data_IF_903535305912
#
_entry.id   IF_903535305912
#
_cell.length_a   1.000
_cell.length_b   1.000
_cell.length_c   1.000
_cell.angle_alpha   90.00
_cell.angle_beta   90.00
_cell.angle_gamma   90.00
#
_symmetry.space_group_name_H-M   'P 1'
#
loop_
_entity.id
_entity.type
_entity.pdbx_description
1 polymer ?
#
# COMPACT_ATOMS: atom_id res chain seq x y z
N UNK A 1 26.15 -4.19 -10.58
CA UNK A 1 26.19 -3.40 -9.77
C UNK A 1 25.95 -3.67 -8.41
N UNK A 2 26.45 -2.66 -7.25
CA UNK A 2 25.43 -3.29 -5.89
C UNK A 2 24.36 -2.39 -5.75
N UNK A 3 23.63 -3.84 -5.06
CA UNK A 3 21.98 -2.90 -5.15
C UNK A 3 21.81 -1.88 -4.24
N UNK A 4 22.64 -1.67 -2.91
CA UNK A 4 22.66 -0.56 -2.36
C UNK A 4 22.97 0.71 -3.21
N UNK A 5 24.00 0.90 -3.93
CA UNK A 5 24.23 1.85 -4.83
C UNK A 5 22.81 2.23 -5.80
N UNK A 6 22.03 1.05 -6.33
CA UNK A 6 21.04 1.83 -6.82
C UNK A 6 20.14 2.02 -5.93
N UNK A 7 19.52 1.09 -4.74
CA UNK A 7 18.97 2.00 -3.90
C UNK A 7 18.88 4.19 -3.59
N UNK A 8 20.33 3.84 -2.85
CA UNK A 8 21.11 4.99 -3.04
C UNK A 8 20.66 6.48 -4.07
N UNK A 9 20.67 5.73 -5.28
CA UNK A 9 20.38 7.02 -6.46
C UNK A 9 18.89 6.83 -6.63
N UNK A 10 17.97 5.82 -6.46
CA UNK A 10 16.30 5.71 -6.50
C UNK A 10 16.21 6.52 -5.08
N UNK A 11 16.60 6.33 -3.97
CA UNK A 11 16.52 7.20 -2.71
C UNK A 11 16.34 9.08 -3.13
N UNK A 12 17.59 9.39 -3.84
CA UNK A 12 18.00 10.79 -4.14
C UNK A 12 17.17 11.29 -4.83
N UNK A 13 16.73 10.51 -5.87
CA UNK A 13 15.67 10.76 -7.21
C UNK A 13 14.58 11.14 -6.23
N UNK A 14 14.03 10.38 -5.35
CA UNK A 14 12.61 10.20 -4.94
C UNK A 14 12.40 11.74 -3.89
N UNK A 15 13.42 11.88 -3.16
CA UNK A 15 14.16 12.83 -1.91
C UNK A 15 14.05 14.14 -2.90
N UNK A 16 14.72 14.32 -4.58
CA UNK A 16 14.61 15.39 -5.35
C UNK A 16 13.60 15.78 -5.48
N UNK A 17 12.60 14.97 -5.89
CA UNK A 17 11.24 15.03 -6.38
C UNK A 17 10.51 15.18 -5.66
N UNK A 18 10.48 14.83 -4.48
CA UNK A 18 9.49 15.35 -3.24
C UNK A 18 9.85 16.87 -2.91
N UNK A 19 11.38 17.74 -2.84
CA UNK A 19 11.95 18.33 -2.65
C UNK A 19 11.18 19.73 -3.62
N UNK A 20 11.76 18.99 -4.54
CA UNK A 20 11.83 19.96 -5.52
C UNK A 20 10.65 20.22 -6.70
N UNK A 21 10.42 19.29 -6.92
CA UNK A 21 9.20 18.98 -8.03
C UNK A 21 7.62 19.27 -6.96
N UNK A 22 7.52 18.66 -5.86
CA UNK A 22 6.39 18.48 -5.25
C UNK A 22 6.29 19.66 -4.42
N UNK A 23 7.51 20.57 -4.10
CA UNK A 23 7.29 21.71 -3.47
C UNK A 23 7.20 22.96 -4.23
N UNK A 24 7.34 22.49 -5.82
CA UNK A 24 7.09 23.47 -6.84
C UNK A 24 5.39 23.49 -7.20
N UNK A 25 4.69 22.18 -7.24
CA UNK A 25 3.43 21.87 -7.28
C UNK A 25 2.56 22.80 -6.34
N UNK A 26 2.97 22.15 -5.19
CA UNK A 26 2.50 23.14 -4.01
C UNK A 26 1.84 24.48 -3.98
N UNK A 27 3.43 25.25 -3.98
CA UNK A 27 3.43 26.74 -4.72
C UNK A 27 2.16 26.80 -5.45
N UNK A 28 2.41 26.02 -6.77
CA UNK A 28 1.62 26.25 -7.98
C UNK A 28 0.58 26.86 -7.85
N UNK A 29 -0.37 25.42 -7.12
CA UNK A 29 -1.51 24.88 -6.84
C UNK A 29 -2.03 26.22 -5.58
N UNK A 30 -1.32 27.09 -4.60
CA UNK A 30 -1.89 27.61 -3.55
C UNK A 30 -2.10 27.01 -3.05
N UNK A 31 -1.23 26.03 -2.06
CA UNK A 31 -1.53 25.97 -0.58
C UNK A 31 -1.65 26.75 0.13
N UNK A 32 -2.29 27.03 0.88
CA UNK A 32 -2.26 28.39 2.10
C UNK A 32 -2.91 27.29 3.51
N UNK A 33 -1.55 27.22 4.17
CA UNK A 33 -1.69 26.97 5.77
C UNK A 33 -2.52 27.77 6.52
N UNK A 34 -3.22 28.71 5.91
CA UNK A 34 -4.06 29.34 7.25
C UNK A 34 -5.63 29.11 6.53
N UNK A 35 -5.75 28.50 5.46
CA UNK A 35 -7.22 27.82 4.97
C UNK A 35 -7.44 26.73 5.95
N UNK A 36 -9.00 27.20 6.47
CA UNK A 36 -9.42 26.10 7.32
C UNK A 36 -9.76 24.82 6.13
N UNK A 37 -9.15 23.86 6.74
CA UNK A 37 -9.56 22.22 6.08
C UNK A 37 -11.00 21.84 6.32
N UNK A 38 -11.48 20.85 5.21
CA UNK A 38 -12.65 20.54 5.76
C UNK A 38 -12.67 19.74 6.71
N UNK A 39 -12.09 19.36 6.91
CA UNK A 39 -11.81 17.86 8.51
C UNK A 39 -12.00 19.12 9.71
N UNK A 40 -11.49 20.33 9.63
CA UNK A 40 -11.85 21.07 11.21
C UNK A 40 -13.37 22.12 10.47
N UNK A 41 -13.49 21.94 9.54
CA UNK A 41 -14.85 23.06 8.76
C UNK A 41 -16.18 22.41 9.04
N UNK A 42 -16.09 21.43 9.26
CA UNK A 42 -17.04 20.13 9.30
C UNK A 42 -16.91 18.96 10.52
N UNK A 43 -15.99 19.15 11.28
CA UNK A 43 -15.67 18.20 11.81
C UNK A 43 -16.68 17.41 12.74
N UNK A 44 -17.61 16.72 12.32
CA UNK A 44 -18.57 15.66 13.35
C UNK A 44 -18.16 14.67 14.45
N UNK A 45 -16.91 14.42 14.35
CA UNK A 45 -15.99 13.30 15.55
C UNK A 45 -16.33 11.58 14.86
N UNK A 46 -16.93 11.89 13.22
CA UNK A 46 -17.03 10.56 12.80
C UNK A 46 -16.78 10.41 10.99
N UNK A 47 -16.35 11.13 10.43
CA UNK A 47 -16.10 11.32 8.93
C UNK A 47 -15.24 12.07 9.44
N UNK A 48 -15.27 13.56 9.74
CA UNK A 48 -14.49 14.69 9.77
C UNK A 48 -13.94 14.99 10.47
N UNK A 49 -12.73 14.10 10.59
CA UNK A 49 -12.01 14.30 12.40
C UNK A 49 -10.38 14.92 12.12
N UNK A 50 -10.39 16.29 12.48
CA UNK A 50 -8.85 16.40 12.10
C UNK A 50 -7.98 16.08 13.15
N UNK A 51 -6.91 15.28 12.72
CA UNK A 51 -5.97 14.81 12.74
C UNK A 51 -4.71 15.41 12.71
N UNK A 52 -3.69 14.59 13.27
CA UNK A 52 -2.09 15.22 13.20
C UNK A 52 -1.34 14.62 11.42
N UNK A 53 -1.14 15.82 11.14
CA UNK A 53 -0.26 15.52 9.58
C UNK A 53 0.57 14.24 9.60
N UNK A 54 1.26 13.88 10.68
CA UNK A 54 2.32 12.29 10.26
C UNK A 54 1.15 11.31 10.77
N UNK A 55 0.15 11.64 11.77
CA UNK A 55 -1.17 10.52 11.44
C UNK A 55 -1.44 10.06 10.26
N UNK A 56 -1.96 11.17 10.14
CA UNK A 56 -2.64 11.19 8.34
C UNK A 56 -1.56 10.19 7.69
N UNK A 57 -0.33 10.88 7.35
CA UNK A 57 0.61 10.11 6.30
C UNK A 57 0.74 8.52 6.67
N UNK A 58 0.90 8.42 7.97
CA UNK A 58 0.78 7.11 8.19
C UNK A 58 -0.15 6.41 7.28
N UNK A 59 -1.73 6.80 7.90
CA UNK A 59 -2.95 6.06 7.76
C UNK A 59 -3.00 6.16 5.68
N UNK A 60 -2.41 7.15 5.28
CA UNK A 60 -2.23 6.94 3.63
C UNK A 60 -1.11 5.98 3.32
N UNK A 61 0.16 6.00 3.85
CA UNK A 61 1.00 5.38 3.56
C UNK A 61 0.84 3.81 3.21
N UNK A 62 0.08 3.25 4.87
CA UNK A 62 -0.10 1.74 5.11
C UNK A 62 -1.75 1.36 4.10
N UNK A 63 -2.85 2.54 3.88
CA UNK A 63 -3.03 1.94 2.54
C UNK A 63 -3.21 1.69 1.69
N UNK A 64 -2.44 2.24 1.19
CA UNK A 64 -1.57 2.68 -0.52
C UNK A 64 -0.44 1.63 -0.54
N UNK A 65 0.50 1.72 0.61
CA UNK A 65 1.33 0.23 0.23
C UNK A 65 0.84 -1.15 0.43
N UNK A 66 0.50 -1.85 -0.09
CA UNK A 66 -0.11 -2.68 -0.27
C UNK A 66 1.10 -4.38 -0.90
N UNK A 67 0.31 -5.01 -0.93
CA UNK A 67 1.18 -6.48 -1.93
C UNK A 67 1.79 -5.81 -3.33
N UNK A 68 0.76 -4.63 -4.06
CA UNK A 68 1.31 -4.51 -4.87
C UNK A 68 2.61 -3.75 -5.53
N UNK A 69 2.76 -2.75 -4.99
CA UNK A 69 4.47 -2.12 -5.39
C UNK A 69 5.56 -3.28 -5.18
N UNK A 70 5.47 -4.16 -4.09
CA UNK A 70 6.25 -5.55 -3.74
C UNK A 70 6.12 -6.59 -5.17
N UNK A 71 5.09 -6.99 -5.10
CA UNK A 71 4.55 -8.29 -6.31
C UNK A 71 4.82 -7.64 -7.71
N UNK A 72 4.62 -6.15 -8.04
CA UNK A 72 4.98 -5.58 -9.38
C UNK A 72 6.22 -5.59 -9.80
N UNK A 73 7.30 -5.03 -8.65
CA UNK A 73 8.24 -4.87 -8.88
C UNK A 73 9.14 -6.08 -9.41
N UNK A 74 8.93 -7.09 -8.70
CA UNK A 74 9.44 -8.43 -8.85
C UNK A 74 8.76 -9.21 -10.29
N UNK A 75 7.35 -9.37 -10.35
CA UNK A 75 7.12 -9.72 -11.80
C UNK A 75 7.25 -8.78 -13.46
N UNK A 76 7.78 -7.70 -12.74
CA UNK A 76 8.49 -7.26 -13.59
C UNK A 76 9.83 -6.91 -14.35
N UNK A 77 10.34 -7.93 -13.29
CA UNK A 77 11.84 -8.08 -13.35
C UNK A 77 12.67 -9.09 -14.52
N UNK A 78 11.10 -9.38 -15.26
CA UNK A 78 11.64 -10.58 -16.38
C UNK A 78 11.57 -9.47 -17.33
N UNK A 79 11.86 -8.36 -17.55
CA UNK A 79 12.11 -7.26 -18.42
C UNK A 79 13.73 -6.57 -18.26
N UNK A 80 14.33 -6.92 -16.77
CA UNK A 80 15.54 -6.93 -16.42
C UNK A 80 15.48 -5.13 -15.42
N UNK A 81 16.20 -5.22 -14.62
CA UNK A 81 15.81 -4.22 -13.38
C UNK A 81 15.73 -2.74 -14.01
N UNK A 82 16.88 -2.30 -15.26
CA UNK A 82 16.74 -0.75 -15.52
C UNK A 82 15.44 -0.31 -15.88
N UNK A 83 14.60 -1.31 -16.79
CA UNK A 83 13.08 -0.39 -17.32
C UNK A 83 12.12 -0.56 -16.19
N UNK A 84 12.28 -1.76 -15.04
CA UNK A 84 11.56 -0.94 -14.21
C UNK A 84 11.72 -0.27 -13.32
N UNK A 85 13.10 -0.08 -12.87
CA UNK A 85 13.39 0.96 -11.78
C UNK A 85 13.11 2.25 -12.49
N UNK A 86 13.50 2.68 -13.68
CA UNK A 86 12.98 3.86 -14.67
C UNK A 86 11.79 4.30 -14.66
N UNK A 87 10.60 3.12 -14.90
CA UNK A 87 9.23 3.58 -14.67
C UNK A 87 9.22 3.77 -13.08
N UNK A 88 9.69 2.61 -12.55
CA UNK A 88 9.34 3.20 -10.71
C UNK A 88 9.64 4.67 -10.31
N UNK A 89 10.65 5.27 -11.19
CA UNK A 89 10.92 6.36 -10.65
C UNK A 89 10.09 7.86 -10.58
N UNK A 90 10.60 7.54 -12.80
CA UNK A 90 9.42 8.37 -13.59
C UNK A 90 7.86 8.62 -12.78
N UNK A 91 7.78 7.19 -13.15
CA UNK A 91 6.10 6.81 -12.96
C UNK A 91 5.81 7.48 -11.20
N UNK A 92 6.68 7.15 -10.41
CA UNK A 92 6.21 7.48 -9.05
C UNK A 92 6.32 9.33 -8.78
N UNK A 93 7.41 9.50 -9.44
CA UNK A 93 7.82 11.25 -9.13
C UNK A 93 6.47 12.00 -10.05
N UNK A 94 6.52 11.59 -11.08
CA UNK A 94 5.50 12.45 -12.08
C UNK A 94 4.40 11.98 -12.37
N UNK A 95 3.77 11.08 -12.24
CA UNK A 95 2.38 10.42 -12.27
C UNK A 95 1.82 10.45 -11.09
N UNK A 96 2.64 9.50 -10.24
CA UNK A 96 1.62 8.64 -8.89
C UNK A 96 1.70 10.14 -7.96
N UNK A 97 2.40 10.36 -7.45
CA UNK A 97 2.45 10.86 -6.46
C UNK A 97 1.69 12.67 -6.68
N UNK A 98 1.86 12.93 -8.42
CA UNK A 98 1.10 14.09 -8.55
C UNK A 98 -0.02 13.49 -8.82
N UNK A 99 -0.50 12.66 -9.01
CA UNK A 99 -2.09 12.11 -8.88
C UNK A 99 -2.64 12.18 -7.63
N UNK A 100 -1.92 11.63 -6.72
CA UNK A 100 -2.19 11.31 -4.73
C UNK A 100 -2.70 12.44 -4.32
N UNK A 101 -1.74 13.50 -4.36
CA UNK A 101 -1.35 14.84 -3.82
C UNK A 101 -2.60 15.73 -5.12
N UNK A 102 -3.22 15.26 -6.40
CA UNK A 102 -4.00 16.43 -6.65
C UNK A 102 -5.19 16.22 -6.36
N UNK A 103 -5.65 14.26 -6.21
CA UNK A 103 -6.59 14.25 -5.50
C UNK A 103 -7.20 14.22 -4.41
N UNK A 104 -6.14 14.50 -3.59
CA UNK A 104 -6.10 15.15 -2.13
C UNK A 104 -6.09 16.70 -2.63
N UNK A 105 -5.92 17.33 -3.11
CA UNK A 105 -6.26 18.61 -3.23
C UNK A 105 -7.46 19.29 -3.67
N UNK A 106 -7.55 18.36 -4.68
CA UNK A 106 -9.14 18.58 -5.90
C UNK A 106 -10.40 18.48 -4.10
N UNK A 107 -10.21 17.32 -3.34
CA UNK A 107 -10.52 17.11 -2.38
C UNK A 107 -11.21 17.96 -1.48
N UNK A 108 -9.59 18.40 -0.42
CA UNK A 108 -9.83 19.85 0.43
C UNK A 108 -10.13 20.91 -0.14
N UNK A 109 -10.47 21.40 -1.65
CA UNK A 109 -10.81 22.14 -1.96
C UNK A 109 -12.00 22.60 -2.75
N UNK A 110 -13.07 20.99 -2.35
CA UNK A 110 -14.16 21.22 -2.79
C UNK A 110 -14.97 20.19 -1.41
N UNK A 111 -14.38 20.85 -0.18
CA UNK A 111 -15.32 20.74 0.93
C UNK A 111 -14.58 18.89 1.39
N UNK A 112 -14.18 18.22 0.79
CA UNK A 112 -13.57 16.59 1.07
C UNK A 112 -14.97 16.20 0.29
N UNK A 113 -15.08 16.11 -0.85
CA UNK A 113 -15.90 16.02 -1.78
C UNK A 113 -14.87 14.03 -2.21
N UNK A 114 -15.64 12.94 -2.26
CA UNK A 114 -15.01 12.05 -2.84
C UNK A 114 -14.70 12.07 -4.53
N UNK A 115 -13.54 10.80 -5.15
CA UNK A 115 -13.45 11.37 -6.32
C UNK A 115 -15.13 11.22 -7.26
N UNK A 116 -16.17 10.60 -7.28
CA UNK A 116 -17.18 10.16 -7.71
C UNK A 116 -18.01 11.49 -7.23
N UNK A 117 -18.03 12.63 -6.17
CA UNK A 117 -18.70 14.10 -6.85
C UNK A 117 -18.08 14.88 -7.07
N UNK A 118 -16.53 14.98 -7.52
CA UNK A 118 -15.77 15.91 -8.04
C UNK A 118 -16.27 15.63 -9.58
N UNK A 119 -16.26 14.56 -10.13
CA UNK A 119 -16.40 13.68 -11.62
C UNK A 119 -17.90 14.53 -11.79
N UNK A 120 -18.72 14.22 -10.69
CA UNK A 120 -20.17 14.74 -10.66
C UNK A 120 -20.30 16.56 -11.06
N UNK A 121 -19.48 16.97 -10.47
CA UNK A 121 -19.51 18.71 -10.20
C UNK A 121 -19.03 19.41 -11.41
N UNK A 122 -17.80 18.36 -12.10
CA UNK A 122 -16.70 19.36 -13.15
C UNK A 122 -17.33 18.42 -14.80
N UNK A 123 -18.11 17.35 -14.52
CA UNK A 123 -17.99 16.38 -15.72
C UNK A 123 -19.73 16.29 -15.59
N UNK A 124 -20.37 15.96 -14.78
CA UNK A 124 -21.98 16.27 -14.63
C UNK A 124 -22.07 14.40 -14.53
N UNK A 125 -23.79 14.60 -13.85
CA UNK A 125 -24.00 13.22 -13.80
C UNK A 125 -23.66 12.01 -14.58
N UNK A 126 -23.72 11.61 -15.69
CA UNK A 126 -23.55 11.00 -16.52
C UNK A 126 -22.31 10.06 -16.24
N UNK A 127 -21.39 11.19 -15.98
CA UNK A 127 -19.58 10.70 -15.65
C UNK A 127 -19.44 10.52 -14.91
N UNK A 128 -20.06 10.47 -13.50
CA UNK A 128 -20.02 10.43 -12.52
C UNK A 128 -20.76 8.70 -12.35
N UNK A 129 -21.83 7.88 -12.99
CA UNK A 129 -22.16 6.99 -12.82
C UNK A 129 -21.29 6.04 -13.77
N UNK A 130 -20.47 6.43 -15.06
CA UNK A 130 -19.89 5.64 -15.46
C UNK A 130 -18.65 5.40 -14.83
N UNK A 131 -18.14 6.18 -13.99
CA UNK A 131 -16.66 6.32 -12.90
C UNK A 131 -17.34 5.63 -11.81
N UNK A 132 -18.47 5.16 -11.13
CA UNK A 132 -18.96 4.28 -10.34
C UNK A 132 -18.84 3.06 -10.73
N UNK A 133 -19.78 2.86 -12.15
CA UNK A 133 -19.57 1.80 -12.54
C UNK A 133 -18.13 0.89 -12.99
N UNK A 134 -17.59 1.95 -13.41
CA UNK A 134 -15.72 1.35 -13.29
C UNK A 134 -15.21 1.21 -11.78
N UNK A 135 -15.21 1.87 -11.38
CA UNK A 135 -14.71 1.91 -9.71
C UNK A 135 -15.08 0.35 -8.76
N UNK A 136 -16.58 -0.04 -9.53
CA UNK A 136 -17.71 -1.27 -8.83
C UNK A 136 -16.75 -2.26 -9.82
N UNK A 137 -16.75 -2.33 -11.30
CA UNK A 137 -16.13 -3.52 -12.17
C UNK A 137 -14.55 -3.72 -11.67
N UNK A 138 -13.38 -2.92 -11.26
CA UNK A 138 -12.34 -2.81 -10.96
C UNK A 138 -11.95 -2.62 -9.88
N UNK A 139 -13.17 -2.91 -9.21
CA UNK A 139 -12.75 -3.04 -7.51
C UNK A 139 -12.95 -4.71 -7.41
N UNK A 140 -13.86 -5.23 -7.99
CA UNK A 140 -14.42 -6.94 -8.11
C UNK A 140 -12.97 -7.46 -8.41
N UNK A 141 -12.47 -7.36 -9.80
CA UNK A 141 -11.27 -7.75 -10.60
C UNK A 141 -10.04 -7.48 -9.30
N UNK A 142 -9.92 -6.45 -8.77
CA UNK A 142 -8.64 -6.19 -7.73
C UNK A 142 -8.46 -6.92 -6.69
N UNK A 143 -10.28 -6.77 -5.69
CA UNK A 143 -10.39 -8.43 -4.68
C UNK A 143 -10.15 -9.34 -5.68
N UNK A 144 -10.30 -10.32 -6.62
CA UNK A 144 -10.60 -11.20 -6.96
C UNK A 144 -9.13 -12.02 -7.22
N UNK A 145 -8.43 -10.70 -8.06
CA UNK A 145 -6.77 -11.18 -8.11
C UNK A 145 -6.22 -11.16 -6.98
N UNK A 146 -5.98 -10.44 -6.03
CA UNK A 146 -4.94 -10.35 -4.39
C UNK A 146 -5.87 -11.30 -3.73
N UNK A 147 -7.08 -12.01 -3.81
CA UNK A 147 -7.28 -13.00 -2.75
C UNK A 147 -6.91 -14.42 -3.53
N UNK A 148 -6.78 -14.44 -4.74
CA UNK A 148 -6.12 -15.44 -5.45
C UNK A 148 -4.45 -15.59 -4.99
N UNK A 149 -4.25 -14.67 -5.16
CA UNK A 149 -2.56 -14.08 -4.89
C UNK A 149 -2.15 -14.50 -3.56
N UNK A 150 -2.81 -13.99 -2.83
CA UNK A 150 -2.70 -14.27 -1.23
C UNK A 150 -2.69 -15.83 -0.81
N UNK A 151 -3.93 -16.46 -1.37
CA UNK A 151 -4.17 -17.60 -0.83
C UNK A 151 -3.34 -18.60 -2.08
N UNK A 152 -2.52 -18.13 -2.68
CA UNK A 152 -1.41 -18.75 -3.91
C UNK A 152 -0.10 -18.78 -2.85
N UNK A 153 0.08 -17.42 -2.12
CA UNK A 153 1.17 -17.52 -1.48
C UNK A 153 1.26 -18.49 0.11
N UNK A 154 0.09 -18.36 0.69
CA UNK A 154 -0.06 -19.57 1.79
C UNK A 154 -0.19 -21.35 1.14
N UNK A 155 -0.31 -21.35 -0.01
CA UNK A 155 -0.45 -22.61 -0.18
C UNK A 155 0.40 -23.59 -0.02
N UNK A 156 0.17 -24.91 0.48
CA UNK A 156 1.13 -25.81 0.89
C UNK A 156 1.65 -26.61 0.30
N UNK A 157 1.04 -27.18 -0.88
CA UNK A 157 1.04 -27.75 -1.85
C UNK A 157 1.39 -27.33 -3.82
N UNK A 158 2.12 -28.13 -4.28
CA UNK A 158 2.63 -27.78 -5.40
C UNK A 158 1.77 -29.46 -6.61
N UNK A 159 2.09 -28.57 -7.73
CA UNK A 159 1.50 -29.90 -8.80
C UNK A 159 2.90 -30.11 -9.26
N UNK A 160 3.30 -31.07 -9.65
CA UNK A 160 4.71 -31.32 -10.64
C UNK A 160 4.15 -32.55 -11.08
N UNK A 161 4.10 -32.82 -12.42
CA UNK A 161 3.90 -33.79 -13.59
C UNK A 161 2.28 -34.10 -13.40
N UNK A 162 1.54 -33.89 -12.66
CA UNK A 162 0.01 -33.75 -12.45
C UNK A 162 -0.35 -34.53 -10.94
N UNK A 163 0.74 -34.61 -10.47
CA UNK A 163 0.86 -35.22 -9.02
C UNK A 163 0.79 -34.17 -8.17
N UNK A 164 -0.08 -33.69 -6.99
CA UNK A 164 0.34 -33.09 -5.90
C UNK A 164 0.84 -33.22 -5.25
N UNK A 165 1.80 -32.49 -4.66
CA UNK A 165 3.27 -32.55 -3.88
C UNK A 165 2.76 -31.36 -2.63
N UNK A 166 3.28 -32.00 -1.10
CA UNK A 166 3.69 -31.00 -0.40
C UNK A 166 4.99 -30.19 -0.97
N UNK A 167 4.57 -28.78 -1.06
CA UNK A 167 6.11 -28.17 -1.38
C UNK A 167 6.71 -28.12 -0.70
N UNK A 168 8.36 -27.71 -0.85
CA UNK A 168 9.52 -27.72 0.08
C UNK A 168 9.61 -26.67 0.86
N UNK A 169 8.42 -25.54 0.44
CA UNK A 169 8.11 -24.67 1.35
C UNK A 169 6.92 -24.36 2.17
N UNK A 170 6.49 -26.04 2.12
CA UNK A 170 5.36 -25.95 2.46
C UNK A 170 4.79 -25.26 4.40
N UNK A 171 6.05 -25.57 4.87
CA UNK A 171 6.18 -24.93 6.32
C UNK A 171 6.22 -23.47 6.60
N UNK A 172 7.15 -22.83 5.16
CA UNK A 172 6.74 -21.36 5.29
C UNK A 172 6.08 -20.82 5.12
N UNK A 173 5.32 -21.47 4.03
CA UNK A 173 3.86 -20.98 3.54
C UNK A 173 2.82 -20.49 4.42
N UNK A 174 2.57 -22.07 4.97
CA UNK A 174 1.99 -22.47 6.34
C UNK A 174 2.00 -21.43 7.45
N UNK A 175 3.29 -20.86 7.70
CA UNK A 175 3.80 -20.42 9.16
C UNK A 175 3.67 -18.87 8.78
N UNK A 176 3.51 -18.46 7.12
CA UNK A 176 3.04 -16.81 6.81
C UNK A 176 1.27 -16.62 6.53
N UNK A 177 0.20 -18.29 6.72
CA UNK A 177 -0.51 -17.90 6.85
C UNK A 177 -1.07 -17.79 8.22
N UNK A 178 -0.47 -18.75 8.79
CA UNK A 178 -0.58 -18.74 10.27
C UNK A 178 -0.66 -17.29 11.00
N UNK A 179 0.29 -16.73 10.60
CA UNK A 179 1.03 -15.39 11.20
C UNK A 179 -0.36 -14.25 10.59
N UNK A 180 -0.84 -14.32 9.57
CA UNK A 180 -1.84 -13.38 8.95
C UNK A 180 -3.00 -13.56 9.58
N UNK A 181 -3.44 -14.97 10.14
CA UNK A 181 -4.85 -15.27 10.98
C UNK A 181 -4.60 -14.64 11.99
N UNK A 182 -3.65 -14.68 12.61
CA UNK A 182 -2.83 -14.51 14.42
C UNK A 182 -3.37 -12.71 14.25
N UNK A 183 -2.48 -12.11 13.34
CA UNK A 183 -2.44 -10.81 13.12
C UNK A 183 -3.87 -10.43 13.10
N UNK A 184 -5.05 -11.21 12.59
CA UNK A 184 -6.40 -10.32 12.61
C UNK A 184 -6.70 -10.61 13.88
N UNK A 185 -6.84 -11.50 14.15
CA UNK A 185 -7.80 -12.11 15.62
C UNK A 185 -6.66 -10.96 16.82
N UNK A 186 -5.22 -10.78 16.94
CA UNK A 186 -4.32 -9.63 17.37
C UNK A 186 -4.91 -8.49 17.35
N UNK A 187 -5.37 -7.48 16.52
CA UNK A 187 -5.51 -6.62 15.52
C UNK A 187 -7.52 -6.43 16.65
N UNK A 188 -7.96 -7.61 16.20
CA UNK A 188 -9.64 -7.41 16.88
C UNK A 188 -9.29 -7.40 18.50
N UNK A 189 -8.38 -7.79 18.97
CA UNK A 189 -7.90 -8.05 20.54
C UNK A 189 -7.12 -6.55 21.10
N UNK A 190 -6.65 -5.99 20.23
CA UNK A 190 -6.01 -4.77 20.37
C UNK A 190 -6.98 -3.64 20.36
N UNK A 191 -8.00 -3.46 19.44
CA UNK A 191 -9.01 -2.84 19.24
C UNK A 191 -10.15 -3.08 20.60
N UNK A 192 -10.43 -4.18 20.80
CA UNK A 192 -10.76 -3.94 22.10
C UNK A 192 -10.26 -3.25 23.73
N UNK A 193 -8.88 -3.73 23.23
CA UNK A 193 -8.39 -3.55 24.75
C UNK A 193 -7.89 -1.89 24.21
N UNK A 194 -8.41 -1.06 23.36
CA UNK A 194 -7.81 -0.01 23.19
C UNK A 194 -8.96 1.10 23.82
N UNK A 195 -10.04 0.81 22.86
CA UNK A 195 -11.66 0.78 23.63
C UNK A 195 -11.28 0.91 24.99
N UNK A 196 -11.38 -0.14 25.55
CA UNK A 196 -11.17 -0.51 27.49
C UNK A 196 -10.79 0.96 28.06
N UNK A 197 -8.88 0.48 27.84
CA UNK A 197 -7.68 1.29 28.29
C UNK A 197 -7.77 2.31 28.00
N UNK A 198 -7.99 3.03 26.83
CA UNK A 198 -8.27 4.21 26.24
C UNK A 198 -6.41 4.82 26.24
N UNK A 199 -5.88 3.92 25.85
CA UNK A 199 -4.31 4.35 26.00
C UNK A 199 -4.26 5.08 24.69
N UNK A 200 -2.82 6.13 24.80
CA UNK A 200 -2.46 7.22 23.74
C UNK A 200 -1.19 6.75 23.95
N UNK A 201 -0.70 7.27 22.41
CA UNK A 201 1.00 7.56 22.68
C UNK A 201 1.73 6.13 23.00
N UNK A 202 3.09 6.46 23.69
CA UNK A 202 3.98 5.36 24.02
C UNK A 202 3.11 3.17 24.11
N UNK A 203 2.17 4.15 24.75
CA UNK A 203 1.41 3.21 26.12
C UNK A 203 1.07 2.44 24.53
N UNK A 204 0.19 3.07 23.85
CA UNK A 204 -0.73 2.45 22.30
C UNK A 204 0.59 1.34 21.77
N UNK A 205 1.30 2.20 21.16
CA UNK A 205 2.51 1.88 20.47
C UNK A 205 3.41 0.68 21.18
N UNK A 206 3.76 -0.04 22.17
CA UNK A 206 4.01 -0.98 22.75
C UNK A 206 3.08 -1.82 22.73
N UNK A 207 1.67 -1.80 22.82
CA UNK A 207 0.81 -3.04 22.88
C UNK A 207 0.56 -3.32 21.73
N UNK A 208 0.51 -2.20 20.28
CA UNK A 208 0.08 -2.48 18.86
C UNK A 208 1.58 -3.56 18.38
N UNK A 209 2.69 -3.08 19.01
CA UNK A 209 3.77 -4.01 18.85
C UNK A 209 3.96 -4.92 19.62
N UNK A 210 3.76 -5.15 20.96
CA UNK A 210 3.29 -6.63 21.33
C UNK A 210 2.68 -7.27 20.67
N UNK A 211 1.29 -6.92 20.41
CA UNK A 211 0.40 -8.07 19.96
C UNK A 211 1.20 -8.02 18.16
N UNK A 212 1.48 -7.43 17.58
CA UNK A 212 2.62 -7.89 16.16
C UNK A 212 3.29 -8.53 16.60
N UNK A 213 4.27 -8.86 17.21
CA UNK A 213 5.59 -9.35 17.73
C UNK A 213 5.18 -11.04 18.04
N UNK A 214 3.62 -10.65 18.81
CA UNK A 214 3.13 -11.84 19.67
C UNK A 214 2.32 -12.67 18.11
N UNK A 215 1.91 -12.63 17.22
CA UNK A 215 1.13 -13.08 15.82
C UNK A 215 2.27 -13.75 15.20
N UNK A 216 3.42 -13.16 14.97
CA UNK A 216 4.89 -13.53 14.46
C UNK A 216 5.44 -14.74 15.85
N UNK A 217 5.28 -14.73 16.59
CA UNK A 217 6.11 -15.40 17.21
C UNK A 217 5.54 -17.15 17.49
N UNK A 218 4.19 -16.81 17.63
CA UNK A 218 3.38 -17.73 17.30
C UNK A 218 2.77 -18.49 15.80
N UNK A 219 2.81 -17.36 14.96
CA UNK A 219 2.54 -18.29 13.76
C UNK A 219 3.47 -18.79 13.12
N UNK A 220 5.14 -18.45 13.67
CA UNK A 220 6.05 -19.03 13.33
C UNK A 220 6.26 -20.57 13.11
N UNK A 221 5.46 -20.71 14.99
CA UNK A 221 5.71 -21.81 15.62
C UNK A 221 4.47 -23.14 15.25
N UNK A 222 3.45 -22.66 14.94
CA UNK A 222 2.66 -23.22 14.18
C UNK A 222 2.09 -23.39 12.90
N UNK A 223 2.44 -23.54 11.82
CA UNK A 223 2.44 -23.39 10.42
C UNK A 223 1.01 -24.36 9.90
N UNK A 224 -0.28 -23.69 9.59
CA UNK A 224 -1.22 -24.09 8.86
C UNK A 224 -0.85 -24.46 7.58
N UNK A 225 -0.27 -25.37 7.29
CA UNK A 225 -0.60 -26.71 6.27
C UNK A 225 -1.35 -26.65 5.42
N UNK A 226 -2.20 -25.88 4.37
CA UNK A 226 -3.36 -26.31 3.99
C UNK A 226 -3.05 -26.16 2.38
N UNK A 227 -4.11 -25.93 1.62
CA UNK A 227 -4.19 -26.12 0.23
C UNK A 227 -4.88 -24.70 -0.40
N UNK A 228 -4.41 -24.51 -1.65
CA UNK A 228 -4.88 -23.28 -2.11
C UNK A 228 -6.13 -22.95 -1.48
N UNK A 229 -7.04 -23.78 -2.14
CA UNK A 229 -8.79 -23.69 -1.83
C UNK A 229 -9.39 -23.33 -0.52
N UNK A 230 -8.64 -23.87 0.41
CA UNK A 230 -8.96 -23.62 1.71
C UNK A 230 -8.63 -22.26 2.09
N UNK A 231 -7.58 -21.65 1.63
CA UNK A 231 -6.98 -20.58 1.83
C UNK A 231 -7.69 -19.60 1.03
N UNK A 232 -8.27 -19.78 0.01
CA UNK A 232 -9.38 -19.33 -0.88
C UNK A 232 -10.61 -18.89 0.05
N UNK A 233 -10.90 -19.68 1.01
CA UNK A 233 -12.57 -19.40 1.68
C UNK A 233 -12.25 -18.91 2.74
N UNK A 234 -10.88 -19.09 3.47
CA UNK A 234 -10.39 -18.40 4.94
C UNK A 234 -10.83 -16.72 4.26
N UNK A 235 -9.63 -16.73 3.49
CA UNK A 235 -9.98 -14.79 2.10
C UNK A 235 -11.04 -14.18 2.22
N UNK A 236 -11.76 -15.45 1.82
CA UNK A 236 -13.55 -14.68 1.37
C UNK A 236 -14.24 -14.11 2.44
N UNK A 237 -13.89 -15.61 3.70
CA UNK A 237 -14.50 -15.30 5.52
C UNK A 237 -14.15 -13.56 5.75
N UNK A 238 -12.75 -13.68 5.54
CA UNK A 238 -12.32 -12.59 5.81
C UNK A 238 -12.58 -11.29 5.46
N UNK A 239 -12.55 -11.16 4.14
CA UNK A 239 -13.20 -9.91 3.23
C UNK A 239 -14.51 -9.92 3.76
N UNK A 240 -15.51 -10.67 3.95
CA UNK A 240 -16.68 -10.47 4.35
C UNK A 240 -17.18 -9.92 5.74
N UNK A 241 -15.84 -11.00 6.70
CA UNK A 241 -16.45 -10.40 8.35
C UNK A 241 -15.47 -8.22 8.32
N UNK A 242 -14.69 -8.38 7.46
CA UNK A 242 -13.77 -7.32 7.33
C UNK A 242 -14.92 -5.96 7.06
N UNK A 243 -15.88 -6.09 5.86
CA UNK A 243 -16.80 -5.62 4.86
C UNK A 243 -18.08 -4.80 5.96
N UNK A 244 -18.35 -6.29 7.23
CA UNK A 244 -19.65 -6.21 8.06
C UNK A 244 -18.87 -5.17 9.03
N UNK A 245 -17.90 -5.65 9.94
CA UNK A 245 -17.46 -4.98 11.38
C UNK A 245 -17.25 -3.58 11.31
N UNK A 246 -17.26 -2.84 12.37
CA UNK A 246 -16.91 -1.33 12.63
C UNK A 246 -15.39 -1.56 12.26
N UNK A 247 -14.66 -0.16 11.63
CA UNK A 247 -14.01 0.20 11.52
C UNK A 247 -12.80 0.29 12.81
N UNK A 248 -13.27 0.90 13.93
CA UNK A 248 -12.55 0.63 15.08
C UNK A 248 -12.37 -0.84 15.70
N UNK A 249 -12.89 -1.42 15.42
CA UNK A 249 -12.87 -3.45 16.04
C UNK A 249 -11.98 -4.19 15.14
N UNK A 250 -11.69 -3.63 13.91
CA UNK A 250 -10.84 -4.45 12.93
C UNK A 250 -9.83 -3.54 12.18
N UNK A 251 -10.09 -2.46 11.36
CA UNK A 251 -9.03 -2.07 10.12
C UNK A 251 -8.51 -1.30 10.74
N UNK A 252 -8.71 -0.18 11.98
CA UNK A 252 -7.57 0.81 12.27
C UNK A 252 -6.56 -0.03 13.16
N UNK A 253 -7.27 -0.89 14.03
CA UNK A 253 -6.15 -1.65 15.10
C UNK A 253 -4.87 -2.24 13.75
N UNK A 254 -5.86 -3.18 13.03
CA UNK A 254 -4.75 -4.05 12.42
C UNK A 254 -3.65 -2.76 11.32
N UNK A 255 -4.45 -1.99 10.92
CA UNK A 255 -3.32 -0.80 9.88
C UNK A 255 -2.68 -0.13 10.85
N UNK A 256 -2.96 -0.09 12.21
CA UNK A 256 -2.07 0.80 13.26
C UNK A 256 -0.55 -0.67 13.30
N UNK A 257 -0.86 -2.11 13.75
CA UNK A 257 -0.24 -3.01 13.89
C UNK A 257 0.67 -2.88 12.57
N UNK A 258 0.21 -3.08 11.19
CA UNK A 258 0.83 -3.08 9.73
C UNK A 258 1.69 -1.84 9.59
N UNK A 259 1.47 -1.11 9.67
CA UNK A 259 2.94 -0.02 10.36
C UNK A 259 3.85 -0.62 10.67
N UNK A 260 4.14 -0.71 12.09
CA UNK A 260 5.13 -1.39 12.59
C UNK A 260 5.63 -2.88 11.67
N UNK A 261 5.15 -3.96 10.78
CA UNK A 261 5.56 -4.48 10.07
C UNK A 261 5.90 -3.87 8.90
N UNK A 262 5.74 -2.86 8.34
CA UNK A 262 6.01 -2.22 7.24
C UNK A 262 7.65 -1.41 7.51
N UNK A 263 7.52 -0.71 8.98
CA UNK A 263 8.68 -0.23 9.96
C UNK A 263 9.79 -1.03 9.41
N UNK A 264 9.48 -2.54 10.13
CA UNK A 264 10.06 -3.42 10.11
C UNK A 264 10.77 -3.65 8.81
N UNK A 265 10.11 -4.15 7.86
CA UNK A 265 10.50 -4.87 6.89
C UNK A 265 11.41 -3.53 5.94
N UNK A 266 11.28 -2.06 5.94
CA UNK A 266 11.66 -1.16 6.05
C UNK A 266 13.26 -0.84 6.09
N UNK A 267 13.07 -1.24 7.20
CA UNK A 267 14.24 -1.19 8.32
C UNK A 267 15.36 -2.33 7.78
N UNK A 268 14.94 -3.45 7.68
CA UNK A 268 15.36 -4.66 7.90
C UNK A 268 16.22 -4.96 6.33
N UNK A 269 15.38 -4.41 5.23
CA UNK A 269 16.03 -4.24 3.89
C UNK A 269 16.93 -3.14 3.70
N UNK A 270 17.09 -2.27 4.40
CA UNK A 270 18.04 -1.41 4.18
C UNK A 270 19.09 -1.76 5.14
N UNK A 271 19.05 -2.25 6.02
CA UNK A 271 19.98 -3.19 7.10
C UNK A 271 20.83 -4.07 6.20
N UNK A 272 19.37 -4.68 5.92
CA UNK A 272 20.54 -6.01 5.09
C UNK A 272 21.30 -5.93 3.85
N UNK A 273 20.78 -4.77 2.96
CA UNK A 273 21.56 -4.05 2.11
C UNK A 273 22.91 -3.31 2.17
N UNK A 274 22.91 -2.50 3.93
CA UNK A 274 24.30 -2.10 4.31
C UNK A 274 25.17 -3.21 4.77
N UNK A 275 24.51 -4.33 5.08
CA UNK A 275 25.52 -5.49 5.84
C UNK A 275 26.02 -6.42 4.63
N UNK A 276 24.78 -6.81 3.97
CA UNK A 276 25.14 -8.11 3.10
C UNK A 276 25.88 -7.82 1.73
N UNK A 277 26.11 -6.19 1.36
CA UNK A 277 26.35 -5.71 0.12
C UNK A 277 26.05 -6.43 -1.26
N UNK A 278 24.84 -6.65 -1.18
CA UNK A 278 24.67 -7.88 -2.38
C UNK A 278 24.42 -7.25 -4.05
N UNK A 279 24.88 -7.82 -4.69
CA UNK A 279 25.11 -7.27 -6.34
C UNK A 279 23.78 -7.82 -6.83
N UNK A 280 23.15 -7.00 -7.46
CA UNK A 280 22.47 -7.34 -8.79
C UNK A 280 22.35 -8.52 -9.50
N UNK A 281 22.21 -9.26 -9.80
CA UNK A 281 21.73 -10.73 -10.21
C UNK A 281 20.70 -10.91 -11.22
N UNK A 282 20.21 -9.63 -11.70
CA UNK A 282 18.97 -9.65 -12.51
C UNK A 282 19.69 -8.76 -13.78
N UNK A 283 19.66 -9.45 -15.30
CA UNK A 283 20.20 -8.52 -16.37
C UNK A 283 19.95 -7.04 -16.05
N UNK A 284 20.55 -6.23 -16.83
CA UNK A 284 19.95 -4.71 -16.98
C UNK A 284 18.58 -4.46 -17.40
N UNK A 285 18.26 -5.61 -19.08
CA UNK A 285 17.77 -5.67 -19.90
C UNK A 285 17.80 -6.90 -20.78
N UNK A 286 16.22 -7.30 -21.08
CA UNK A 286 16.36 -9.05 -21.29
C UNK A 286 15.67 -8.55 -22.68
N UNK A 287 15.13 -7.57 -23.27
CA UNK A 287 14.45 -7.49 -24.71
C UNK A 287 13.20 -6.82 -24.56
N UNK A 288 12.56 -6.08 -25.43
CA UNK A 288 11.08 -5.94 -25.39
C UNK A 288 10.20 -6.99 -25.84
N UNK A 289 10.27 -8.29 -26.00
CA UNK A 289 9.60 -9.60 -25.90
C UNK A 289 9.94 -10.20 -25.17
N UNK A 290 9.09 -11.04 -24.12
CA UNK A 290 9.29 -12.25 -23.25
C UNK A 290 8.31 -12.74 -23.46
N UNK A 291 9.16 -14.24 -23.96
CA UNK A 291 8.01 -15.52 -24.52
C UNK A 291 6.77 -15.87 -23.82
N UNK A 292 7.18 -16.00 -21.99
CA UNK A 292 6.20 -15.92 -20.95
C UNK A 292 5.46 -15.15 -20.71
N UNK A 293 6.01 -13.55 -20.52
CA UNK A 293 5.08 -12.63 -19.98
C UNK A 293 4.82 -11.18 -21.14
N UNK A 294 4.58 -11.46 -22.57
CA UNK A 294 4.68 -10.96 -23.39
C UNK A 294 5.68 -9.77 -23.67
N UNK A 295 4.81 -8.40 -24.57
CA UNK A 295 5.67 -7.43 -24.74
C UNK A 295 5.94 -6.26 -23.76
N UNK A 296 7.11 -5.47 -23.53
CA UNK A 296 7.22 -4.98 -22.31
C UNK A 296 6.25 -3.71 -22.05
N UNK A 297 6.15 -3.28 -23.36
CA UNK A 297 4.75 -2.21 -23.21
C UNK A 297 3.48 -2.91 -24.27
N UNK A 298 2.46 -3.13 -23.34
CA UNK A 298 2.03 -2.56 -21.68
C UNK A 298 2.50 -3.07 -20.64
N UNK A 299 2.77 -3.87 -20.84
CA UNK A 299 3.22 -5.15 -19.76
C UNK A 299 3.98 -4.87 -18.53
N UNK A 300 5.07 -4.41 -18.80
CA UNK A 300 5.88 -3.38 -18.10
C UNK A 300 5.10 -2.63 -17.17
N UNK A 301 4.36 -1.54 -17.72
CA UNK A 301 4.11 -0.51 -17.20
C UNK A 301 2.28 -0.66 -16.44
N UNK A 302 1.48 -2.10 -16.37
CA UNK A 302 0.67 -2.38 -15.70
C UNK A 302 1.16 -3.11 -14.62
N UNK A 303 1.83 -3.84 -14.76
CA UNK A 303 2.38 -4.65 -13.62
C UNK A 303 3.19 -3.76 -12.57
N UNK A 304 3.41 -2.88 -12.90
CA UNK A 304 4.46 -2.33 -11.70
C UNK A 304 4.02 -0.71 -12.24
N UNK A 305 2.16 -0.74 -11.96
CA UNK A 305 1.13 0.16 -11.97
C UNK A 305 1.46 0.70 -10.62
N UNK A 306 1.29 -0.62 -9.56
CA UNK A 306 0.84 0.16 -8.38
C UNK A 306 2.00 0.81 -7.88
N UNK A 307 3.54 0.27 -7.76
CA UNK A 307 4.67 0.96 -7.61
C UNK A 307 4.96 2.18 -8.11
N UNK A 308 4.34 2.74 -9.35
CA UNK A 308 4.65 3.85 -9.95
C UNK A 308 3.43 4.78 -10.35
N UNK A 309 2.29 4.15 -10.43
CA UNK A 309 0.90 5.26 -10.62
C UNK A 309 -0.02 4.62 -10.41
N UNK A 310 -0.83 4.19 -9.06
CA UNK A 310 -1.81 3.88 -8.83
C UNK A 310 -3.48 4.76 -8.46
N UNK A 311 -4.61 3.77 -9.45
CA UNK A 311 -5.63 4.88 -9.36
C UNK A 311 -6.10 4.66 -7.91
N UNK A 312 -6.20 3.94 -7.42
CA UNK A 312 -6.82 3.54 -6.06
C UNK A 312 -6.20 4.36 -4.83
N UNK A 313 -4.99 4.70 -5.11
CA UNK A 313 -4.84 6.02 -4.11
C UNK A 313 -5.36 7.00 -3.94
N UNK A 314 -5.71 7.31 -5.04
CA UNK A 314 -6.76 8.61 -5.42
C UNK A 314 -7.74 8.30 -5.02
N UNK A 315 -8.70 7.68 -4.84
CA UNK A 315 -9.54 7.14 -4.14
C UNK A 315 -9.25 7.21 -2.55
N UNK A 316 -8.77 6.60 -1.97
CA UNK A 316 -8.24 6.72 -0.43
C UNK A 316 -7.50 8.34 -0.40
N UNK A 317 -6.81 9.22 -0.99
CA UNK A 317 -6.82 10.11 -0.83
C UNK A 317 -7.86 11.29 -0.45
N UNK A 318 -9.01 11.09 -1.52
CA UNK A 318 -9.90 11.95 -1.71
C UNK A 318 -10.81 11.34 -0.74
N UNK A 319 -11.54 10.15 -0.20
CA UNK A 319 -12.49 9.67 0.06
C UNK A 319 -11.90 9.55 2.15
N UNK A 320 -10.87 9.37 2.35
CA UNK A 320 -10.64 9.59 3.48
C UNK A 320 -9.68 10.34 4.21
N UNK A 321 -8.20 10.76 3.23
CA UNK A 321 -7.72 11.63 3.81
C UNK A 321 -7.89 13.02 3.55
N UNK A 322 -8.53 13.05 2.87
CA UNK A 322 -9.01 14.58 2.96
C UNK A 322 -10.18 15.11 3.87
N UNK A 323 -10.37 14.01 4.65
CA UNK A 323 -11.65 14.63 5.90
C UNK A 323 -10.82 14.57 6.79
N UNK A 324 -9.61 13.69 7.38
CA UNK A 324 -8.58 13.67 8.04
C UNK A 324 -7.47 14.92 8.35
N UNK A 325 -7.48 15.54 7.49
CA UNK A 325 -6.43 16.42 7.31
C UNK A 325 -6.67 17.33 8.08
N UNK A 326 -5.49 17.78 9.08
CA UNK A 326 -5.61 19.49 9.45
C UNK A 326 -5.75 20.67 9.13
N UNK A 327 -4.35 20.38 8.60
CA UNK A 327 -3.58 21.74 8.18
C UNK A 327 -3.26 21.32 6.16
N UNK A 328 -3.89 22.56 5.54
CA UNK A 328 -3.23 22.27 4.20
C UNK A 328 -1.81 22.12 3.88
N UNK A 329 -1.13 22.66 4.75
CA UNK A 329 0.27 22.88 4.55
C UNK A 329 1.12 20.94 4.72
N UNK A 330 0.13 19.91 5.16
CA UNK A 330 0.43 18.35 5.47
C UNK A 330 0.20 17.89 4.08
N UNK A 331 -0.84 18.35 3.62
CA UNK A 331 -1.25 18.08 1.68
C UNK A 331 -0.11 17.22 0.92
N UNK A 332 1.28 18.05 1.15
CA UNK A 332 2.13 17.73 -0.29
C UNK A 332 2.92 16.34 0.68
N UNK A 333 2.94 15.86 2.23
CA UNK A 333 3.53 15.58 2.64
C UNK A 333 2.92 14.08 2.21
N UNK A 334 1.52 14.19 2.68
CA UNK A 334 0.69 13.11 3.01
C UNK A 334 -0.09 12.58 1.52
N UNK A 335 -0.06 13.22 0.42
CA UNK A 335 -0.04 12.87 -0.56
C UNK A 335 0.51 12.78 -1.43
N UNK A 336 1.73 13.65 -1.75
CA UNK A 336 2.88 13.33 -2.40
C UNK A 336 4.31 12.33 -2.09
N UNK A 337 3.94 12.70 -0.79
CA UNK A 337 5.34 12.28 0.08
C UNK A 337 5.18 10.77 0.38
N UNK A 338 3.62 10.00 0.80
CA UNK A 338 2.93 8.75 1.11
C UNK A 338 3.35 7.96 -0.57
N UNK A 339 3.11 8.58 -1.71
CA UNK A 339 3.99 7.98 -2.61
C UNK A 339 5.07 7.37 -3.14
N UNK A 340 5.69 8.66 -2.94
CA UNK A 340 7.43 8.51 -3.17
C UNK A 340 8.01 7.70 -2.05
N UNK A 341 7.42 7.37 -0.88
CA UNK A 341 7.83 6.42 0.33
C UNK A 341 7.49 5.13 -0.09
N UNK A 342 5.75 5.14 -1.19
CA UNK A 342 5.80 3.89 -1.89
C UNK A 342 6.68 3.57 -3.07
N UNK A 343 6.97 4.16 -3.54
CA UNK A 343 7.86 3.38 -4.84
C UNK A 343 9.38 3.40 -4.58
N UNK A 344 9.86 3.88 -3.27
CA UNK A 344 10.84 3.52 -2.42
C UNK A 344 10.34 2.19 -1.99
N UNK A 345 9.50 1.83 -1.62
CA UNK A 345 9.15 0.74 -1.22
C UNK A 345 9.49 -0.18 -2.48
N UNK A 346 8.87 -0.44 -3.38
CA UNK A 346 9.45 -1.09 -4.45
C UNK A 346 10.52 -0.88 -5.34
N UNK A 347 11.30 -0.13 -5.27
CA UNK A 347 12.70 -0.44 -5.29
C UNK A 347 13.25 -1.23 -4.62
N UNK A 348 12.94 -1.17 -3.12
CA UNK A 348 13.71 -2.06 -2.31
C UNK A 348 13.43 -3.72 -2.79
N UNK A 349 11.88 -3.65 -3.03
CA UNK A 349 12.13 -5.11 -3.64
C UNK A 349 12.13 -5.38 -5.32
N UNK A 350 12.59 -4.86 -5.40
CA UNK A 350 13.43 -4.70 -7.04
C UNK A 350 14.88 -5.55 -6.68
N UNK A 351 15.84 -4.78 -5.71
CA UNK A 351 17.07 -5.14 -5.37
C UNK A 351 17.18 -5.85 -4.21
#
# INVERSE_FOLDING_TARGET
MNTLVIVLIAAVCLIAGYTFYGSWLAKKWGIDPKAKTPAVAKNDGQDYVPTDGWTVFAHQFSSIAGAGPVTGAIQAAVFGWVPVLLWILIGGIFFGAVTDFGALYASVKNEGKSMGLLIEKYIGKTGKKLFLLFCWLFTLIVIAAFADMVAGTFNAYETVDGVTKLSAQATVNGAAGSISLLFIAFAVVFGLLQKKLQWKGWKEMVLGLACTVAAFAIGMNVPLVTSKATWTYLVFAYIFLAAVLPMWLLMQPRDFMTTFMFAGMILGAVVGLVVAHPKMNLPMYTGFHNAASGDLFPILFVTVACGAVSGFHSLVSSGTSSKTIANEKDMQKVGYGAMVLESLLAVLALC
#
